data_IF_564166548589
#
_entry.id   IF_564166548589
#
_cell.length_a   1.000
_cell.length_b   1.000
_cell.length_c   1.000
_cell.angle_alpha   90.00
_cell.angle_beta   90.00
_cell.angle_gamma   90.00
#
_symmetry.space_group_name_H-M   'P 1'
#
loop_
_entity.id
_entity.type
_entity.pdbx_description
1 polymer ?
#
# COMPACT_ATOMS: atom_id res chain seq x y z
N UNK A 1 14.91 2.24 10.39
CA UNK A 1 15.20 2.77 9.42
C UNK A 1 14.06 2.32 8.08
N UNK A 2 13.96 0.91 7.90
CA UNK A 2 12.88 0.60 6.51
C UNK A 2 11.51 1.12 6.24
N UNK A 3 11.05 1.19 7.47
CA UNK A 3 9.28 1.41 7.92
C UNK A 3 9.50 2.72 8.04
N UNK A 4 10.63 3.87 8.36
CA UNK A 4 10.73 5.32 8.40
C UNK A 4 11.02 5.52 6.88
N UNK A 5 11.92 4.79 5.96
CA UNK A 5 11.98 5.14 4.54
C UNK A 5 10.97 4.48 3.57
N UNK A 6 9.67 3.91 3.88
CA UNK A 6 8.50 3.13 3.16
C UNK A 6 7.97 4.14 3.57
N UNK A 7 7.54 5.03 4.66
CA UNK A 7 6.71 6.18 4.95
C UNK A 7 6.89 7.52 3.75
N UNK A 8 8.33 7.68 4.08
CA UNK A 8 8.42 8.68 3.20
C UNK A 8 7.94 8.26 1.46
N UNK A 9 8.64 7.12 1.02
CA UNK A 9 8.48 6.80 -0.23
C UNK A 9 6.51 6.67 -0.42
N UNK A 10 5.67 6.41 0.29
CA UNK A 10 4.34 6.34 0.57
C UNK A 10 3.72 7.57 0.42
N UNK A 11 4.52 8.55 1.17
CA UNK A 11 3.59 9.45 1.23
C UNK A 11 3.97 10.64 -0.10
N UNK A 12 4.94 10.36 -0.46
CA UNK A 12 5.43 10.92 -1.97
C UNK A 12 4.77 10.77 -3.05
N UNK A 13 4.74 9.10 -3.33
CA UNK A 13 3.58 8.28 -4.32
C UNK A 13 2.11 9.00 -3.65
N UNK A 14 1.85 9.10 -2.79
CA UNK A 14 0.66 9.60 -2.58
C UNK A 14 0.06 10.61 -2.87
N UNK A 15 0.88 12.03 -2.65
CA UNK A 15 0.42 13.33 -3.20
C UNK A 15 0.45 13.29 -4.78
N UNK A 16 1.50 12.49 -5.76
CA UNK A 16 1.22 12.41 -7.13
C UNK A 16 0.12 11.47 -7.39
N UNK A 17 -0.36 10.43 -7.25
CA UNK A 17 -1.06 9.69 -7.57
C UNK A 17 -2.54 10.25 -7.16
N UNK A 18 -2.84 10.80 -5.84
CA UNK A 18 -3.69 11.87 -5.45
C UNK A 18 -3.95 12.95 -6.44
N UNK A 19 -3.05 13.80 -6.75
CA UNK A 19 -2.73 14.81 -7.39
C UNK A 19 -3.59 14.12 -9.07
N UNK A 20 -2.91 13.62 -9.40
CA UNK A 20 -3.56 12.85 -10.98
C UNK A 20 -4.93 12.58 -10.40
N UNK A 21 -5.26 11.72 -9.81
CA UNK A 21 -7.20 11.62 -9.21
C UNK A 21 -7.75 12.42 -9.81
N UNK A 22 -7.25 13.41 -8.68
CA UNK A 22 -7.98 15.13 -8.70
C UNK A 22 -8.02 15.51 -9.82
N UNK A 23 -7.14 15.33 -10.82
CA UNK A 23 -7.29 16.05 -12.27
C UNK A 23 -7.86 15.30 -13.24
N UNK A 24 -8.00 14.17 -13.07
CA UNK A 24 -9.52 13.35 -13.48
C UNK A 24 -10.84 13.13 -13.43
N UNK A 25 -11.01 13.32 -12.29
CA UNK A 25 -12.11 13.69 -11.40
C UNK A 25 -12.80 14.72 -11.02
N UNK A 26 -11.85 15.73 -11.41
CA UNK A 26 -12.62 16.89 -11.24
C UNK A 26 -12.63 17.23 -9.27
N UNK A 27 -12.52 16.42 -8.74
CA UNK A 27 -12.07 16.52 -7.30
C UNK A 27 -10.93 17.12 -6.70
N UNK A 28 -11.31 18.04 -5.36
CA UNK A 28 -10.59 18.93 -4.87
C UNK A 28 -9.29 18.07 -4.41
N UNK A 29 -7.86 18.15 -4.85
CA UNK A 29 -6.91 17.55 -4.44
C UNK A 29 -6.40 18.05 -3.00
N UNK A 30 -6.43 17.18 -1.66
CA UNK A 30 -5.94 17.97 -0.38
C UNK A 30 -4.94 17.05 -0.06
N UNK A 31 -3.72 17.87 -0.25
CA UNK A 31 -1.94 17.43 -0.38
C UNK A 31 -2.08 16.58 1.03
N UNK A 32 -2.37 16.85 1.95
CA UNK A 32 -1.94 16.00 3.54
C UNK A 32 -2.92 14.78 3.61
N UNK A 33 -4.16 15.07 3.45
CA UNK A 33 -5.44 13.45 3.23
C UNK A 33 -4.91 12.70 2.42
N UNK A 34 -4.11 12.90 1.18
CA UNK A 34 -3.63 11.79 0.24
C UNK A 34 -2.46 11.53 0.84
N UNK A 35 -1.45 11.80 1.37
CA UNK A 35 0.24 11.58 1.76
C UNK A 35 -0.50 10.46 3.37
N UNK A 36 -1.54 10.69 3.90
CA UNK A 36 -1.64 10.18 5.12
C UNK A 36 -2.00 9.03 4.76
N UNK A 37 -2.83 8.73 3.90
CA UNK A 37 -3.95 7.68 3.63
C UNK A 37 -2.99 7.17 2.77
N UNK A 38 -2.43 7.10 2.61
CA UNK A 38 -1.08 6.34 1.31
C UNK A 38 0.09 5.45 2.19
N UNK A 39 0.41 6.33 3.16
CA UNK A 39 1.06 5.84 4.53
C UNK A 39 0.57 4.95 5.32
N UNK A 40 -0.86 4.85 5.58
CA UNK A 40 -1.18 3.86 6.38
C UNK A 40 -1.43 3.13 5.56
N UNK A 41 -2.23 3.05 3.88
CA UNK A 41 -1.87 1.48 3.41
C UNK A 41 -1.13 1.09 3.00
N UNK A 42 -0.08 1.84 2.69
CA UNK A 42 1.87 1.19 2.63
C UNK A 42 2.40 0.58 3.54
N UNK A 43 2.07 1.15 5.06
CA UNK A 43 2.48 0.33 5.70
C UNK A 43 1.59 -0.62 6.78
N UNK A 44 0.66 -0.93 5.92
CA UNK A 44 -0.26 -1.85 5.80
C UNK A 44 -0.07 -2.93 5.25
N UNK A 45 0.36 -3.11 4.12
CA UNK A 45 0.30 -3.44 2.71
C UNK A 45 2.01 -4.58 3.48
N UNK A 46 2.89 -3.31 3.87
CA UNK A 46 3.85 -4.36 4.36
C UNK A 46 4.02 -5.37 5.62
N UNK A 47 3.01 -5.18 5.97
CA UNK A 47 2.45 -6.18 6.78
C UNK A 47 1.74 -7.14 6.70
N UNK A 48 0.45 -6.97 6.25
CA UNK A 48 -0.91 -8.27 5.35
C UNK A 48 0.15 -8.70 4.64
N UNK A 49 0.61 -8.11 3.18
CA UNK A 49 1.43 -9.00 2.03
C UNK A 49 2.36 -10.19 2.56
N UNK A 50 3.08 -9.87 3.39
CA UNK A 50 3.76 -11.22 3.59
C UNK A 50 3.05 -12.49 5.00
N UNK A 51 2.13 -11.72 5.54
CA UNK A 51 1.25 -12.69 6.30
C UNK A 51 0.82 -13.36 5.96
N UNK A 52 -0.11 -12.69 4.74
CA UNK A 52 -0.95 -13.81 3.29
C UNK A 52 -0.20 -14.38 2.44
N UNK A 53 0.94 -13.96 1.66
CA UNK A 53 1.93 -14.85 1.09
C UNK A 53 2.46 -16.06 1.99
N UNK A 54 2.39 -15.73 3.40
CA UNK A 54 3.06 -17.39 4.25
C UNK A 54 1.59 -18.01 4.01
N UNK A 55 0.00 -17.78 4.60
CA UNK A 55 -0.88 -18.51 4.51
C UNK A 55 -0.99 -18.92 2.71
N UNK A 56 -0.74 -18.51 1.83
CA UNK A 56 -1.18 -18.88 0.49
C UNK A 56 0.05 -20.17 0.26
N UNK A 57 1.21 -20.58 0.74
CA UNK A 57 2.25 -21.25 0.64
C UNK A 57 1.85 -22.45 1.20
N UNK A 58 1.14 -22.47 2.43
CA UNK A 58 0.65 -23.74 3.23
C UNK A 58 -0.57 -24.69 2.52
N UNK A 59 -1.15 -23.71 1.18
CA UNK A 59 -2.31 -24.44 0.82
C UNK A 59 -1.66 -24.85 -0.28
N UNK A 60 -0.54 -24.53 -1.51
CA UNK A 60 -0.42 -25.00 -2.36
C UNK A 60 0.85 -26.75 -1.89
N UNK A 61 1.10 -26.83 -0.77
CA UNK A 61 1.51 -27.91 -0.17
C UNK A 61 0.67 -29.19 0.12
N UNK A 62 -0.58 -28.78 0.43
CA UNK A 62 -1.88 -29.18 0.98
C UNK A 62 -2.31 -29.97 -0.61
N UNK A 63 -2.73 -29.59 -1.63
CA UNK A 63 -3.09 -30.17 -2.36
C UNK A 63 -2.11 -30.77 -3.53
N UNK A 64 -1.04 -30.62 -3.59
CA UNK A 64 0.06 -31.45 -3.93
C UNK A 64 0.19 -32.80 -4.32
N UNK A 65 -0.18 -33.46 -2.64
CA UNK A 65 0.08 -34.44 -1.69
C UNK A 65 -1.21 -35.45 -2.14
N UNK A 66 -1.93 -34.81 -2.89
CA UNK A 66 -3.20 -36.02 -3.34
C UNK A 66 -3.21 -36.15 -4.69
#
# INVERSE_FOLDING_TARGET
MRYITAAVWCALFGEIIGYLVGQMTGVDFQPGTSALVTVIVGEAALIMVPALSGSAKDTTEAEASK
#
